data_IF_784615079439
#
_entry.id   IF_784615079439
#
_cell.length_a   1.000
_cell.length_b   1.000
_cell.length_c   1.000
_cell.angle_alpha   90.00
_cell.angle_beta   90.00
_cell.angle_gamma   90.00
#
_symmetry.space_group_name_H-M   'P 1'
#
loop_
_entity.id
_entity.type
_entity.pdbx_description
1 polymer ?
#
# COMPACT_ATOMS: atom_id res chain seq x y z
N UNK A 1 -10.15 -19.44 41.92
CA UNK A 1 -10.46 -20.69 41.54
C UNK A 1 -10.07 -20.99 40.08
N UNK A 2 -10.07 -22.02 39.10
CA UNK A 2 -9.54 -22.54 37.94
C UNK A 2 -9.93 -21.25 37.04
N UNK A 3 -11.38 -20.75 37.18
CA UNK A 3 -11.88 -19.22 36.50
C UNK A 3 -10.45 -18.28 36.19
N UNK A 4 -10.58 -17.62 37.69
CA UNK A 4 -9.81 -17.16 37.94
C UNK A 4 -8.02 -17.32 37.08
N UNK A 5 -7.93 -18.13 37.12
CA UNK A 5 -6.48 -18.69 37.08
C UNK A 5 -6.91 -18.39 35.00
N UNK A 6 -7.40 -18.98 34.49
CA UNK A 6 -7.76 -19.36 33.16
C UNK A 6 -8.00 -17.74 32.59
N UNK A 7 -8.96 -16.80 33.28
CA UNK A 7 -8.91 -15.47 32.91
C UNK A 7 -7.37 -14.72 32.98
N UNK A 8 -6.66 -14.61 34.08
CA UNK A 8 -5.48 -14.14 33.87
C UNK A 8 -4.36 -14.80 33.22
N UNK A 9 -4.41 -15.93 33.36
CA UNK A 9 -2.95 -16.57 33.00
C UNK A 9 -3.02 -17.04 31.49
N UNK A 10 -4.84 -16.77 30.58
CA UNK A 10 -4.36 -17.18 29.20
C UNK A 10 -5.39 -16.10 28.88
N UNK A 11 -6.45 -15.86 29.32
CA UNK A 11 -7.36 -14.73 28.37
C UNK A 11 -6.72 -13.71 28.34
N UNK A 12 -6.16 -12.95 29.66
CA UNK A 12 -6.38 -11.91 29.64
C UNK A 12 -4.91 -11.49 28.78
N UNK A 13 -3.84 -12.48 29.03
CA UNK A 13 -2.43 -12.77 27.65
C UNK A 13 -2.74 -12.65 26.92
N UNK A 14 -3.99 -13.45 26.07
CA UNK A 14 -3.70 -13.30 24.64
C UNK A 14 -4.37 -12.21 24.04
N UNK A 15 -5.38 -11.22 24.86
CA UNK A 15 -5.88 -10.05 24.41
C UNK A 15 -4.89 -9.21 24.57
N UNK A 16 -3.98 -9.25 25.75
CA UNK A 16 -3.16 -8.04 25.78
C UNK A 16 -2.46 -8.35 24.28
N UNK A 17 -1.41 -9.51 23.95
CA UNK A 17 -0.72 -9.69 23.08
C UNK A 17 -1.72 -9.51 21.59
N UNK A 18 -2.64 -9.97 21.49
CA UNK A 18 -3.50 -9.78 20.17
C UNK A 18 -3.67 -7.69 20.19
N UNK A 19 -3.55 -7.46 20.95
CA UNK A 19 -3.51 -5.15 20.94
C UNK A 19 -2.66 -5.04 20.50
N UNK A 20 -0.96 -5.44 21.27
CA UNK A 20 0.14 -5.20 21.07
C UNK A 20 0.32 -5.30 19.26
N UNK A 21 -0.57 -6.65 19.26
CA UNK A 21 0.61 -7.57 17.63
C UNK A 21 -0.61 -6.09 16.83
N UNK A 22 -1.53 -5.95 17.19
CA UNK A 22 -2.69 -5.19 16.05
C UNK A 22 -2.15 -3.33 15.95
N UNK A 23 -1.63 -3.01 17.48
CA UNK A 23 -0.90 -1.67 17.15
C UNK A 23 0.23 -1.69 16.38
N UNK A 24 0.97 -2.28 16.64
CA UNK A 24 2.02 -2.44 15.42
C UNK A 24 1.81 -2.77 14.14
N UNK A 25 0.87 -3.16 14.19
CA UNK A 25 0.13 -3.45 12.35
C UNK A 25 -0.32 -2.35 12.01
N UNK A 26 -1.11 -1.90 12.56
CA UNK A 26 -1.69 -0.20 12.44
C UNK A 26 -0.40 0.87 12.18
N UNK A 27 0.71 0.70 13.06
CA UNK A 27 1.56 2.04 12.82
C UNK A 27 2.37 1.42 11.85
N UNK A 28 2.72 0.37 11.56
CA UNK A 28 3.14 0.02 10.52
C UNK A 28 2.15 -0.07 8.93
N UNK A 29 1.20 0.16 8.99
CA UNK A 29 0.30 0.47 7.75
C UNK A 29 0.43 1.85 7.83
N UNK A 30 0.12 3.06 8.49
CA UNK A 30 0.44 4.24 8.72
C UNK A 30 1.69 4.21 7.78
N UNK A 31 2.58 3.85 8.49
CA UNK A 31 4.18 3.96 7.56
C UNK A 31 3.45 4.17 6.06
N UNK A 32 3.31 2.64 5.86
CA UNK A 32 3.44 2.02 4.29
C UNK A 32 2.23 3.19 3.61
N UNK A 33 0.88 3.55 4.35
CA UNK A 33 0.37 4.90 3.89
C UNK A 33 0.80 6.35 2.91
N UNK A 34 2.14 6.69 3.86
CA UNK A 34 2.76 7.83 3.69
C UNK A 34 3.92 7.45 2.71
N UNK A 35 4.02 6.25 1.83
CA UNK A 35 5.32 5.83 1.68
C UNK A 35 4.43 5.75 0.13
N UNK A 36 3.41 4.88 0.20
CA UNK A 36 2.63 4.53 -1.07
C UNK A 36 1.12 4.13 -1.28
N UNK A 37 0.35 4.90 -0.48
CA UNK A 37 -0.59 5.53 0.07
C UNK A 37 -1.46 5.81 -1.21
N UNK A 38 -0.66 6.57 -1.95
CA UNK A 38 -0.98 6.92 -3.35
C UNK A 38 -1.67 5.96 -4.31
N UNK A 39 -1.27 4.49 -4.34
CA UNK A 39 -1.46 3.42 -4.89
C UNK A 39 -2.76 2.43 -4.54
N UNK A 40 -3.01 2.92 -2.81
CA UNK A 40 -4.43 2.40 -2.60
C UNK A 40 -5.52 2.15 -2.87
N UNK A 41 -5.74 3.04 -3.31
CA UNK A 41 -7.33 3.07 -4.30
C UNK A 41 -7.20 3.71 -5.72
N UNK A 42 -7.98 3.26 -6.73
CA UNK A 42 -8.06 4.09 -8.06
C UNK A 42 -8.46 5.63 -7.94
N UNK A 43 -9.14 5.53 -6.54
CA UNK A 43 -9.79 7.28 -6.13
C UNK A 43 -8.03 8.57 -6.03
N UNK A 44 -7.29 8.15 -5.02
CA UNK A 44 -6.05 8.64 -4.68
C UNK A 44 -5.26 8.32 -5.95
N UNK A 45 -5.05 7.74 -6.75
CA UNK A 45 -4.18 7.55 -7.71
C UNK A 45 -4.71 8.29 -8.71
N UNK A 46 -6.22 8.91 -9.13
CA UNK A 46 -6.78 9.56 -10.37
C UNK A 46 -7.37 11.15 -9.34
N UNK A 47 -6.57 11.25 -7.66
CA UNK A 47 -7.13 12.81 -7.58
C UNK A 47 -5.30 13.62 -7.82
N UNK A 48 -4.26 12.49 -8.19
CA UNK A 48 -3.27 13.02 -7.91
C UNK A 48 -2.79 13.70 -9.22
N UNK A 49 -2.55 14.60 -9.56
CA UNK A 49 -1.93 16.04 -10.33
C UNK A 49 -0.74 15.54 -10.74
N UNK A 50 -0.06 15.89 -12.16
CA UNK A 50 1.00 15.26 -12.31
C UNK A 50 2.57 15.70 -11.32
N UNK A 51 2.77 17.07 -10.63
CA UNK A 51 3.72 17.03 -9.82
C UNK A 51 3.67 16.14 -8.63
N UNK A 52 2.32 16.07 -7.91
CA UNK A 52 2.35 15.02 -6.74
C UNK A 52 2.30 13.99 -7.14
N UNK A 53 1.95 13.47 -8.27
CA UNK A 53 2.39 11.83 -8.37
C UNK A 53 4.01 11.59 -8.81
N UNK A 54 4.58 12.32 -10.07
CA UNK A 54 5.93 12.32 -9.94
C UNK A 54 6.63 12.33 -8.78
N UNK A 55 6.25 12.94 -7.97
CA UNK A 55 7.07 13.56 -6.28
C UNK A 55 6.89 12.46 -5.42
N UNK A 56 5.39 11.57 -5.96
CA UNK A 56 5.49 10.27 -4.78
C UNK A 56 6.27 8.92 -5.34
N UNK A 57 5.94 9.28 -6.72
CA UNK A 57 7.11 8.57 -7.84
C UNK A 57 8.82 8.55 -7.50
N UNK A 58 8.94 9.26 -6.95
CA UNK A 58 10.38 10.08 -6.50
C UNK A 58 10.69 9.24 -5.03
N UNK A 59 9.83 9.78 -4.29
CA UNK A 59 9.69 8.96 -2.77
C UNK A 59 9.57 8.10 -2.91
N UNK A 60 8.67 7.40 -3.64
CA UNK A 60 8.88 5.54 -3.48
C UNK A 60 10.29 5.65 -4.10
N UNK A 61 10.66 5.45 -4.94
CA UNK A 61 12.12 5.00 -5.45
C UNK A 61 13.20 4.93 -4.50
N UNK A 62 13.14 6.49 -3.86
CA UNK A 62 14.45 6.60 -2.75
C UNK A 62 13.94 5.83 -1.21
N UNK A 63 12.63 5.47 -1.08
CA UNK A 63 12.04 4.70 -0.17
C UNK A 63 12.60 2.88 -0.21
N UNK A 64 12.67 2.89 -1.22
CA UNK A 64 12.96 1.34 -2.24
C UNK A 64 14.65 1.35 -2.10
N UNK A 65 15.31 2.43 -2.61
CA UNK A 65 16.78 2.47 -2.60
C UNK A 65 17.50 1.60 -1.26
N UNK A 66 18.19 0.00 -1.94
CA UNK A 66 19.01 0.17 -0.93
C UNK A 66 20.56 -0.30 -1.65
N UNK A 67 21.94 -0.68 -0.85
CA UNK A 67 23.12 -0.47 -1.15
C UNK A 67 23.07 -0.07 -2.81
N UNK A 68 22.18 1.67 -3.10
CA UNK A 68 22.59 2.52 -4.26
C UNK A 68 22.00 2.08 -4.81
N UNK A 69 21.00 0.56 -5.03
CA UNK A 69 19.92 0.77 -5.77
C UNK A 69 18.66 0.36 -5.70
N UNK A 70 17.80 0.87 -6.32
CA UNK A 70 16.13 0.91 -6.04
C UNK A 70 15.59 -0.33 -6.93
N UNK A 71 14.43 -0.97 -6.32
CA UNK A 71 13.70 -2.20 -7.16
C UNK A 71 12.76 -1.31 -7.81
N UNK A 72 12.99 0.02 -8.35
CA UNK A 72 11.86 0.95 -9.39
C UNK A 72 12.79 1.40 -9.78
N UNK A 73 12.59 2.52 -11.04
CA UNK A 73 12.26 3.58 -11.87
C UNK A 73 11.54 4.73 -11.62
N UNK A 74 11.55 6.13 -10.95
CA UNK A 74 10.75 6.78 -10.69
C UNK A 74 10.09 7.24 -12.10
N UNK A 75 10.35 7.26 -13.12
CA UNK A 75 9.85 7.70 -14.30
C UNK A 75 9.06 6.54 -15.27
N UNK A 76 10.02 5.63 -15.01
CA UNK A 76 9.01 4.29 -15.48
C UNK A 76 7.85 4.48 -14.87
N UNK A 77 7.62 3.71 -13.77
CA UNK A 77 6.79 4.16 -12.94
C UNK A 77 5.76 5.40 -12.92
N UNK A 78 5.83 6.31 -13.40
CA UNK A 78 5.08 7.28 -13.27
C UNK A 78 4.66 7.64 -14.52
N UNK A 79 5.14 7.43 -15.84
CA UNK A 79 4.66 7.06 -17.14
C UNK A 79 3.60 6.20 -17.20
N UNK A 80 3.85 4.53 -16.44
CA UNK A 80 2.95 3.74 -16.38
C UNK A 80 1.60 4.11 -15.46
N UNK A 81 1.81 4.88 -14.23
CA UNK A 81 0.48 5.93 -13.40
C UNK A 81 -0.05 6.48 -14.45
N UNK A 82 0.34 7.40 -14.92
CA UNK A 82 0.18 8.44 -15.78
C UNK A 82 -1.09 7.63 -17.23
N UNK A 83 -0.79 6.68 -17.48
CA UNK A 83 -1.42 6.14 -18.35
C UNK A 83 -2.27 5.23 -17.93
N UNK A 84 -2.14 4.94 -16.41
CA UNK A 84 -3.37 4.24 -15.78
C UNK A 84 -4.24 4.67 -15.46
N UNK A 85 -4.43 6.03 -15.10
CA UNK A 85 -4.87 6.92 -14.77
C UNK A 85 -5.78 7.40 -15.85
N UNK A 86 -5.54 7.54 -16.81
CA UNK A 86 -6.77 7.35 -18.33
C UNK A 86 -7.62 6.08 -18.33
N UNK A 87 -7.39 5.32 -18.13
CA UNK A 87 -7.79 3.69 -18.29
C UNK A 87 -8.76 3.21 -17.32
N UNK A 88 -8.23 3.82 -15.89
CA UNK A 88 -9.11 2.98 -14.73
C UNK A 88 -10.35 3.78 -14.96
N UNK A 89 -11.56 2.78 -13.97
CA UNK A 89 -12.69 2.98 -14.04
C UNK A 89 -13.22 4.09 -12.99
N UNK A 90 -14.68 4.63 -12.80
CA UNK A 90 -14.69 6.59 -12.47
C UNK A 90 -15.27 5.66 -10.95
N UNK A 91 -15.32 3.98 -10.88
CA UNK A 91 -15.67 3.62 -9.81
C UNK A 91 -14.41 3.42 -8.63
N UNK A 92 -14.38 4.23 -7.31
CA UNK A 92 -13.33 3.72 -5.80
C UNK A 92 -12.95 2.80 -6.08
N UNK A 93 -12.14 1.77 -7.06
CA UNK A 93 -11.66 -0.24 -6.49
C UNK A 93 -10.08 0.07 -5.60
N UNK A 94 -10.24 -0.65 -4.98
CA UNK A 94 -9.23 -0.96 -3.90
C UNK A 94 -7.95 -1.92 -5.00
N UNK A 95 -6.38 -1.72 -4.34
CA UNK A 95 -5.57 -2.30 -5.03
C UNK A 95 -5.82 -3.87 -5.65
N UNK A 96 -6.34 -4.74 -5.09
CA UNK A 96 -6.21 -5.76 -5.57
C UNK A 96 -7.35 -5.87 -7.07
N UNK A 97 -8.22 -4.83 -6.95
CA UNK A 97 -9.31 -5.04 -8.03
C UNK A 97 -8.07 -3.64 -9.12
N UNK A 98 -7.66 -3.22 -9.10
CA UNK A 98 -6.36 -2.77 -9.75
C UNK A 98 -5.78 -3.74 -10.52
N UNK A 99 -4.87 -4.74 -9.45
CA UNK A 99 -4.25 -5.53 -10.35
C UNK A 99 -4.66 -5.94 -11.35
N UNK A 100 -5.98 -6.99 -10.96
CA UNK A 100 -7.34 -7.45 -11.88
C UNK A 100 -7.27 -6.81 -13.06
N UNK A 101 -7.71 -5.08 -13.12
CA UNK A 101 -7.62 -5.05 -14.08
C UNK A 101 -6.48 -4.73 -15.27
N UNK A 102 -5.45 -4.18 -14.58
CA UNK A 102 -4.01 -4.44 -15.00
C UNK A 102 -3.90 -5.90 -15.98
N UNK A 103 -4.04 -7.50 -15.18
CA UNK A 103 -4.31 -8.36 -15.52
C UNK A 103 -4.87 -8.16 -16.81
N UNK A 104 -6.26 -7.91 -16.82
CA UNK A 104 -6.81 -8.26 -18.29
C UNK A 104 -6.61 -7.36 -19.38
N UNK A 105 -5.31 -6.73 -19.41
CA UNK A 105 -5.29 -5.25 -20.21
C UNK A 105 -4.24 -5.22 -21.04
N UNK A 106 -3.55 -6.41 -20.67
CA UNK A 106 -2.02 -6.53 -21.29
C UNK A 106 -1.38 -5.45 -21.92
N UNK A 107 -1.45 -4.31 -21.52
CA UNK A 107 -0.65 -2.77 -21.87
C UNK A 107 0.43 -2.65 -20.93
N UNK A 108 0.90 -3.31 -19.81
CA UNK A 108 2.02 -3.26 -19.01
C UNK A 108 2.79 -4.11 -19.65
N UNK A 109 4.14 -4.18 -20.18
CA UNK A 109 5.26 -4.79 -20.57
C UNK A 109 5.74 -5.54 -19.18
N UNK A 110 5.75 -4.60 -18.10
CA UNK A 110 6.71 -5.12 -17.20
C UNK A 110 5.57 -5.77 -15.43
N UNK A 111 4.52 -5.30 -15.63
CA UNK A 111 3.44 -5.58 -15.21
C UNK A 111 2.83 -7.40 -14.97
#
# INVERSE_FOLDING_TARGET
SAEESFRVNYFLRIVDQAILSLTSRFDQYQGYQKIFGFLFTSETLQSSDKNSLKTSCDNLEVALKKDGKSDIDANELYAELMFLQNFMPKENIGPVEILKFLKRHDHFPNA
#
